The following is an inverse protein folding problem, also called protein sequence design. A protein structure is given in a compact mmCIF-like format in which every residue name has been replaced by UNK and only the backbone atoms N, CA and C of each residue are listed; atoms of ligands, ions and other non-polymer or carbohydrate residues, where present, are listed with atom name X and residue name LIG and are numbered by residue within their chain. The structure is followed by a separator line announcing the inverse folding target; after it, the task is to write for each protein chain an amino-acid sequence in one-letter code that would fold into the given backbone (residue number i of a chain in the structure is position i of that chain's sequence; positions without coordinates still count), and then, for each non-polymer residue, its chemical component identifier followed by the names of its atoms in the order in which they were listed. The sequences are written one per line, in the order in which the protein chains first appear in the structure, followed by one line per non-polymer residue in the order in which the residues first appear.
data_IF_153500246609
#
_entry.id   IF_153500246609
#
_cell.length_a   1.000
_cell.length_b   1.000
_cell.length_c   1.000
_cell.angle_alpha   90.00
_cell.angle_beta   90.00
_cell.angle_gamma   90.00
#
_symmetry.space_group_name_H-M   'P 1'
#
loop_
_entity.id
_entity.type
_entity.pdbx_description
1 polymer ?
#
# COMPACT_ATOMS: atom_id res chain seq x y z
N UNK A 1 -2.12 -5.15 0.04
CA UNK A 1 -2.63 -3.79 0.98
C UNK A 1 -4.01 -3.26 0.32
N UNK A 2 -4.80 -3.78 0.74
CA UNK A 2 -6.32 -3.20 0.14
C UNK A 2 -6.80 -1.53 0.97
N UNK A 3 -7.02 -0.85 0.72
CA UNK A 3 -6.93 0.73 1.45
C UNK A 3 -8.33 1.41 0.80
N UNK A 4 -8.88 1.92 2.14
CA UNK A 4 -9.97 2.70 1.38
C UNK A 4 -9.87 3.55 2.94
N UNK A 5 -10.45 5.10 3.07
CA UNK A 5 -10.18 6.07 4.03
C UNK A 5 -9.08 5.15 5.14
N UNK A 6 -9.39 5.37 6.17
CA UNK A 6 -8.71 4.99 7.13
C UNK A 6 -8.08 3.36 7.36
N UNK A 7 -9.12 2.81 6.76
CA UNK A 7 -8.97 1.39 6.69
C UNK A 7 -8.11 0.49 5.67
N UNK A 8 -6.81 -0.45 6.29
CA UNK A 8 -6.21 -1.05 5.77
C UNK A 8 -6.25 -2.32 6.12
N UNK A 9 -6.71 -3.42 5.10
CA UNK A 9 -6.80 -4.92 5.20
C UNK A 9 -5.45 -5.24 4.44
N UNK A 10 -4.66 -5.92 5.15
CA UNK A 10 -3.80 -6.91 5.05
C UNK A 10 -3.68 -8.21 4.81
N UNK A 11 -3.93 -8.82 3.59
CA UNK A 11 -4.16 -10.04 2.85
C UNK A 11 -3.37 -10.67 1.93
N UNK A 12 -3.31 -12.01 1.79
CA UNK A 12 -2.22 -12.22 1.17
C UNK A 12 -3.29 -13.21 -0.10
N UNK A 13 -2.94 -13.06 -1.11
CA UNK A 13 -3.85 -13.88 -2.45
C UNK A 13 -2.70 -14.92 -3.37
N UNK A 14 -3.05 -15.86 -3.88
CA UNK A 14 -2.39 -16.70 -4.87
C UNK A 14 -2.31 -15.54 -5.91
N UNK A 15 -0.58 -15.78 -6.97
CA UNK A 15 -0.29 -14.91 -7.82
C UNK A 15 -1.99 -15.35 -9.26
N UNK A 16 -2.56 -16.48 -9.21
CA UNK A 16 -3.39 -16.35 -10.05
C UNK A 16 -4.45 -15.93 -9.58
N UNK A 17 -4.89 -15.26 -8.85
CA UNK A 17 -6.17 -14.18 -7.89
C UNK A 17 -6.51 -13.55 -8.90
N UNK A 18 -7.76 -13.71 -9.48
CA UNK A 18 -8.29 -12.36 -10.05
C UNK A 18 -8.68 -11.04 -8.90
N UNK A 19 -8.77 -10.02 -9.98
CA UNK A 19 -9.22 -9.01 -9.30
C UNK A 19 -11.02 -9.38 -8.77
N UNK A 20 -11.80 -9.89 -9.12
CA UNK A 20 -13.24 -10.62 -8.96
C UNK A 20 -13.55 -11.75 -7.63
N UNK A 21 -11.99 -12.38 -7.74
CA UNK A 21 -11.91 -13.34 -6.64
C UNK A 21 -11.67 -12.36 -4.82
N UNK A 22 -10.78 -11.72 -5.66
CA UNK A 22 -10.15 -10.71 -4.19
C UNK A 22 -11.25 -9.65 -3.55
N UNK A 23 -12.44 -9.12 -4.87
CA UNK A 23 -13.79 -8.45 -4.57
C UNK A 23 -14.53 -9.61 -3.34
N UNK A 24 -14.23 -10.59 -3.81
CA UNK A 24 -14.98 -11.49 -2.82
C UNK A 24 -15.08 -11.72 -1.65
N UNK A 25 -13.35 -11.71 -1.12
CA UNK A 25 -13.05 -12.31 0.01
C UNK A 25 -13.05 -10.70 0.72
N UNK A 26 -13.22 -9.41 0.42
CA UNK A 26 -13.54 -8.37 0.66
C UNK A 26 -14.91 -8.10 0.69
N UNK A 27 -15.60 -8.68 0.16
CA UNK A 27 -17.20 -8.89 0.59
C UNK A 27 -17.30 -10.08 1.94
N UNK A 28 -16.19 -10.80 2.36
CA UNK A 28 -16.33 -11.83 3.25
C UNK A 28 -15.98 -11.10 4.39
N UNK A 29 -15.45 -9.87 4.46
CA UNK A 29 -15.14 -8.97 5.41
C UNK A 29 -15.79 -7.69 6.02
N UNK A 30 -16.25 -6.94 4.75
CA UNK A 30 -16.60 -5.73 4.71
C UNK A 30 -17.84 -5.95 4.37
N UNK A 31 -18.47 -6.95 3.85
CA UNK A 31 -20.02 -7.15 3.54
C UNK A 31 -20.68 -6.12 2.10
N UNK A 32 -19.56 -5.79 2.03
CA UNK A 32 -20.12 -4.94 0.30
C UNK A 32 -20.30 -6.09 -0.50
N UNK A 33 -21.22 -6.34 -1.78
CA UNK A 33 -21.33 -7.08 -2.65
C UNK A 33 -19.74 -6.72 -3.74
N UNK A 34 -19.47 -7.43 -4.66
CA UNK A 34 -18.24 -7.49 -5.67
C UNK A 34 -18.74 -6.05 -6.70
N UNK A 35 -19.64 -6.22 -7.11
CA UNK A 35 -20.14 -5.49 -7.77
C UNK A 35 -20.96 -4.29 -7.56
N UNK A 36 -20.24 -3.63 -6.21
CA UNK A 36 -20.10 -2.63 -5.42
C UNK A 36 -18.76 -2.23 -5.42
N UNK A 37 -17.71 -3.10 -5.46
CA UNK A 37 -16.54 -2.40 -5.07
C UNK A 37 -15.70 -2.41 -6.27
N UNK A 38 -14.69 -1.47 -6.32
CA UNK A 38 -13.70 -0.71 -7.48
C UNK A 38 -12.60 -0.79 -6.46
N UNK A 39 -11.83 -1.88 -7.34
CA UNK A 39 -10.38 -1.48 -6.72
C UNK A 39 -9.50 -0.64 -8.18
N UNK A 40 -8.64 -0.21 -7.24
CA UNK A 40 -7.27 0.47 -8.12
C UNK A 40 -5.84 -0.27 -7.87
N UNK A 41 -5.22 -0.34 -8.27
CA UNK A 41 -3.62 -0.10 -8.54
C UNK A 41 -2.85 0.79 -9.21
N UNK A 42 -2.24 1.36 -8.79
CA UNK A 42 -1.21 2.35 -9.26
C UNK A 42 -2.12 3.08 -10.25
N UNK A 43 -3.06 3.89 -9.49
CA UNK A 43 -4.08 4.65 -10.21
C UNK A 43 -5.14 3.85 -11.41
N UNK A 44 -4.42 3.00 -12.02
CA UNK A 44 -5.56 2.20 -12.97
C UNK A 44 -6.48 1.68 -12.23
N UNK A 45 -7.58 1.15 -13.14
CA UNK A 45 -8.83 0.26 -12.58
C UNK A 45 -8.53 -0.83 -13.46
N UNK A 46 -7.95 -2.24 -12.84
CA UNK A 46 -7.53 -3.69 -13.60
C UNK A 46 -9.38 -3.91 -13.85
N UNK A 47 -9.25 -4.72 -14.59
CA UNK A 47 -10.47 -6.02 -15.19
C UNK A 47 -10.49 -6.86 -14.08
N UNK A 48 -11.70 -7.03 -13.70
CA UNK A 48 -11.84 -8.14 -12.84
C UNK A 48 -11.37 -9.54 -13.35
N UNK A 49 -10.96 -10.03 -14.31
CA UNK A 49 -10.51 -10.90 -15.36
C UNK A 49 -8.96 -11.02 -14.50
N UNK A 50 -8.68 -9.69 -14.67
CA UNK A 50 -6.81 -9.62 -14.45
C UNK A 50 -6.20 -10.14 -12.81
N UNK A 51 -5.38 -10.54 -12.88
CA UNK A 51 -4.37 -11.00 -11.60
C UNK A 51 -3.76 -9.88 -11.44
N UNK A 52 -3.64 -9.81 -9.76
CA UNK A 52 -2.82 -8.22 -9.37
C UNK A 52 -1.71 -8.73 -8.91
N UNK A 53 -0.27 -8.44 -9.61
CA UNK A 53 0.92 -9.02 -8.57
C UNK A 53 1.21 -7.56 -8.10
N UNK A 54 2.21 -8.46 -7.00
CA UNK A 54 2.87 -7.46 -5.81
C UNK A 54 4.07 -8.28 -6.04
N UNK A 55 5.08 -7.29 -5.77
CA UNK A 55 7.05 -7.86 -5.39
C UNK A 55 6.86 -8.41 -3.54
N UNK A 56 7.89 -9.63 -4.05
CA UNK A 56 7.70 -10.24 -2.65
C UNK A 56 8.55 -9.54 -1.32
N UNK A 57 9.28 -7.87 -1.99
CA UNK A 57 9.92 -7.50 -0.70
C UNK A 57 9.19 -5.81 -0.65
N UNK A 58 7.97 -6.20 -1.22
CA UNK A 58 7.11 -4.69 -1.44
C UNK A 58 5.64 -4.96 -1.70
N UNK A 59 4.75 -4.95 -0.51
CA UNK A 59 3.50 -5.52 -0.43
C UNK A 59 2.78 -4.50 -1.51
N UNK A 60 1.76 -5.41 -2.52
CA UNK A 60 0.79 -4.20 -3.49
C UNK A 60 -0.14 -3.38 -2.47
N UNK A 61 -0.55 -2.02 -2.89
CA UNK A 61 -1.12 -1.18 -2.43
C UNK A 61 -2.56 -1.36 -3.31
N UNK A 62 -3.48 -1.44 -2.84
CA UNK A 62 -4.64 -1.57 -3.95
C UNK A 62 -5.92 -0.38 -3.36
N UNK A 63 -6.03 0.06 -3.81
CA UNK A 63 -7.01 1.22 -3.42
C UNK A 63 -8.57 0.80 -3.71
N UNK A 64 -9.52 0.55 -2.63
CA UNK A 64 -10.91 0.05 -2.78
C UNK A 64 -11.60 1.28 -2.56
N UNK A 65 -12.63 1.32 -3.38
CA UNK A 65 -13.57 2.26 -3.77
C UNK A 65 -15.41 2.02 -3.56
N UNK A 66 -16.16 1.79 -2.63
CA UNK A 66 -17.44 1.68 -2.68
C UNK A 66 -18.26 2.81 -3.67
N UNK A 67 -19.81 1.74 -3.96
CA UNK A 67 -20.64 3.02 -4.20
C UNK A 67 -21.71 2.27 -3.28
N UNK A 68 -22.76 2.85 -2.98
CA UNK A 68 -23.93 2.74 -2.60
C UNK A 68 -25.10 2.27 -3.28
N UNK A 69 -25.52 3.50 -4.05
CA UNK A 69 -26.52 3.65 -5.44
C UNK A 69 -25.04 4.06 -6.83
N UNK A 70 -25.37 4.89 -7.59
CA UNK A 70 -24.64 5.37 -8.73
C UNK A 70 -24.07 6.50 -8.52
N UNK A 71 -23.00 7.46 -8.68
CA UNK A 71 -21.93 6.53 -9.31
C UNK A 71 -20.88 6.19 -8.56
N UNK A 72 -19.48 5.49 -8.05
CA UNK A 72 -18.92 4.96 -7.56
C UNK A 72 -18.53 6.15 -6.65
N UNK A 73 -17.92 6.21 -5.21
CA UNK A 73 -17.32 7.64 -4.30
C UNK A 73 -15.94 7.12 -5.15
N UNK A 74 -15.25 8.63 -4.74
CA UNK A 74 -13.81 8.80 -5.28
C UNK A 74 -12.71 8.21 -4.59
N UNK A 75 -11.90 7.59 -5.14
CA UNK A 75 -10.99 6.78 -4.33
C UNK A 75 -10.14 8.05 -2.96
N UNK A 76 -10.12 7.29 -2.23
CA UNK A 76 -9.19 8.28 -0.72
C UNK A 76 -8.75 7.42 0.10
N UNK A 77 -7.73 7.26 0.13
CA UNK A 77 -6.37 6.92 0.90
C UNK A 77 -6.12 7.64 2.01
N UNK A 78 -6.82 7.59 3.76
CA UNK A 78 -5.79 8.64 4.32
C UNK A 78 -4.42 8.22 4.05
N UNK A 79 -3.17 8.76 4.63
CA UNK A 79 -1.62 8.79 4.58
C UNK A 79 -1.85 8.11 6.05
N UNK A 80 -0.62 7.23 6.19
CA UNK A 80 0.06 7.27 7.66
C UNK A 80 0.39 8.22 7.64
N UNK A 81 0.19 8.19 9.32
CA UNK A 81 1.00 9.22 10.42
C UNK A 81 2.59 9.27 9.75
N UNK A 82 2.89 10.70 9.86
CA UNK A 82 4.55 10.65 9.88
C UNK A 82 5.11 10.49 11.16
N UNK A 83 6.60 9.52 10.89
CA UNK A 83 7.43 9.44 11.79
C UNK A 83 7.85 10.71 12.33
N UNK A 84 8.22 10.85 13.46
CA UNK A 84 8.31 12.56 14.56
C UNK A 84 9.99 12.66 14.02
N UNK A 85 10.71 13.92 14.45
CA UNK A 85 12.22 13.80 14.08
C UNK A 85 12.78 12.71 14.72
N UNK A 86 14.12 12.63 14.32
CA UNK A 86 14.74 11.97 15.62
C UNK A 86 15.65 12.76 16.13
N UNK A 87 15.75 11.93 17.61
CA UNK A 87 16.72 12.89 18.11
C UNK A 87 18.05 12.73 18.33
N UNK A 88 18.62 13.67 18.60
CA UNK A 88 19.91 14.03 18.34
C UNK A 88 21.03 12.60 18.37
N UNK A 89 20.39 11.93 19.13
CA UNK A 89 21.86 10.54 19.60
C UNK A 89 21.43 9.81 18.78
N UNK A 90 20.37 9.42 17.84
CA UNK A 90 20.03 9.04 16.87
C UNK A 90 20.52 9.34 15.61
N UNK A 91 20.39 10.80 15.54
CA UNK A 91 20.97 11.12 13.79
C UNK A 91 22.43 10.75 14.12
N UNK A 92 23.08 10.20 13.11
CA UNK A 92 24.00 9.76 12.20
C UNK A 92 25.04 10.88 12.40
N UNK A 93 26.52 10.43 13.48
CA UNK A 93 27.13 11.54 13.49
C UNK A 93 27.81 11.34 12.17
N UNK A 94 27.67 13.29 11.80
CA UNK A 94 28.83 13.36 10.59
C UNK A 94 30.34 12.56 11.12
N UNK A 95 30.34 11.64 10.26
CA UNK A 95 31.75 11.08 10.66
C UNK A 95 32.95 12.05 9.82
N UNK A 96 33.17 12.73 10.99
CA UNK A 96 34.17 13.89 10.96
C UNK A 96 35.75 12.81 10.93
N UNK A 97 36.24 12.15 9.57
CA UNK A 97 37.03 11.38 10.06
C UNK A 97 38.38 12.27 9.61
N UNK A 98 39.12 12.42 10.66
CA UNK A 98 39.92 12.97 11.11
C UNK A 98 41.28 12.95 9.75
N UNK A 99 41.57 13.45 9.33
CA UNK A 99 42.58 13.59 8.19
C UNK A 99 44.28 13.13 9.13
N UNK A 100 44.20 12.74 8.94
CA UNK A 100 45.61 11.68 9.88
C UNK A 100 46.70 11.76 8.68
N UNK A 101 47.16 13.00 8.49
CA UNK A 101 48.10 12.95 7.69
C UNK A 101 49.46 12.79 8.54
N UNK A 102 49.44 11.40 7.97
CA UNK A 102 51.15 10.80 8.94
C UNK A 102 51.86 10.72 7.01
N UNK A 103 52.80 11.88 7.16
CA UNK A 103 53.93 11.92 6.45
C UNK A 103 54.79 10.93 7.21
N UNK A 104 55.09 10.09 6.19
CA UNK A 104 56.48 8.95 6.77
C UNK A 104 58.00 10.07 6.89
N UNK A 105 58.47 10.08 7.13
CA UNK A 105 60.09 10.32 7.48
C UNK A 105 60.75 10.39 8.63
#
# INVERSE_FOLDING_TARGET
MNRRHKTTIFMDTKESSTVFMLKGILKGILKWPPDKQRLHKDDRLPDDGKTLTARPQAPATVGLAFRADDPFEALHIEPFSSSPELADVVKPQDSGGSANEQAVQ
#
